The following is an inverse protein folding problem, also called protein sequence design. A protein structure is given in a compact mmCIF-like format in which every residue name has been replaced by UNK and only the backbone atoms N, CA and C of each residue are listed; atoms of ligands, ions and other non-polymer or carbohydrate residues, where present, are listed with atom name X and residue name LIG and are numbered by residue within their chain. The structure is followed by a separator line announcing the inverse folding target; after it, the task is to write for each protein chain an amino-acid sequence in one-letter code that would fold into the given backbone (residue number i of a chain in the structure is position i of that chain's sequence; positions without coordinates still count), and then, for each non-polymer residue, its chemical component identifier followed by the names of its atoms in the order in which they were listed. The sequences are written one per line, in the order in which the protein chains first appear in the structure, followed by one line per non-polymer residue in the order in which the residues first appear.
data_IF_601532981693
#
_entry.id   IF_601532981693
#
_cell.length_a   1.000
_cell.length_b   1.000
_cell.length_c   1.000
_cell.angle_alpha   90.00
_cell.angle_beta   90.00
_cell.angle_gamma   90.00
#
_symmetry.space_group_name_H-M   'P 1'
#
loop_
_entity.id
_entity.type
_entity.pdbx_description
1 polymer ?
#
# COMPACT_ATOMS: atom_id res chain seq x y z
N UNK A 1 54.71 -51.49 28.92
CA UNK A 1 53.68 -50.61 29.26
C UNK A 1 53.65 -49.30 28.89
N UNK A 2 52.72 -48.97 27.78
CA UNK A 2 53.01 -47.51 26.92
C UNK A 2 52.14 -46.88 27.90
N UNK A 3 52.68 -45.82 28.61
CA UNK A 3 51.81 -44.66 28.61
C UNK A 3 51.41 -43.76 27.97
N UNK A 4 49.82 -43.59 27.49
CA UNK A 4 48.80 -43.01 26.87
C UNK A 4 49.24 -41.59 26.97
N UNK A 5 50.28 -40.99 26.56
CA UNK A 5 49.81 -39.44 26.87
C UNK A 5 48.45 -39.09 26.27
N UNK A 6 48.13 -38.50 27.57
CA UNK A 6 46.71 -37.94 27.92
C UNK A 6 46.79 -35.93 27.86
N UNK A 7 47.20 -35.38 27.25
CA UNK A 7 47.98 -34.47 27.03
C UNK A 7 47.34 -34.31 25.63
N UNK A 8 47.30 -34.64 24.72
CA UNK A 8 46.61 -34.40 23.37
C UNK A 8 45.36 -34.22 23.37
N UNK A 9 44.33 -35.33 24.42
CA UNK A 9 42.97 -35.22 24.70
C UNK A 9 42.57 -33.80 25.69
N UNK A 10 43.32 -33.36 26.35
CA UNK A 10 43.35 -32.41 27.18
C UNK A 10 43.49 -31.24 26.73
N UNK A 11 44.01 -31.33 25.32
CA UNK A 11 44.36 -29.53 24.37
C UNK A 11 42.74 -29.79 23.38
N UNK A 12 42.37 -31.34 23.25
CA UNK A 12 41.04 -31.18 22.36
C UNK A 12 39.69 -30.48 23.03
N UNK A 13 39.92 -30.93 24.20
CA UNK A 13 38.68 -30.69 25.28
C UNK A 13 39.08 -29.12 25.94
N UNK A 14 39.42 -28.68 25.97
CA UNK A 14 39.93 -26.94 26.10
C UNK A 14 39.51 -26.16 24.53
N UNK A 15 40.24 -26.98 23.38
CA UNK A 15 39.49 -26.38 22.33
C UNK A 15 38.24 -26.46 21.92
N UNK A 16 37.75 -27.27 22.54
CA UNK A 16 36.21 -27.80 22.00
C UNK A 16 35.42 -26.49 23.06
N UNK A 17 35.63 -26.21 24.13
CA UNK A 17 34.85 -25.78 25.49
C UNK A 17 35.45 -24.31 24.61
N UNK A 18 36.25 -23.82 24.08
CA UNK A 18 36.81 -22.34 24.01
C UNK A 18 35.36 -22.55 22.61
N UNK A 19 35.10 -23.24 21.94
CA UNK A 19 34.46 -23.16 20.70
C UNK A 19 33.28 -22.96 20.95
N UNK A 20 32.75 -23.76 21.82
CA UNK A 20 31.26 -23.97 22.45
C UNK A 20 31.16 -22.46 22.87
N UNK A 21 31.66 -21.51 24.22
CA UNK A 21 31.43 -20.44 24.32
C UNK A 21 31.59 -19.44 23.14
N UNK A 22 32.70 -19.37 22.27
CA UNK A 22 32.54 -18.28 21.20
C UNK A 22 31.06 -18.01 20.61
N UNK A 23 31.16 -19.65 19.98
CA UNK A 23 29.41 -20.01 19.42
C UNK A 23 28.55 -19.67 19.93
N UNK A 24 27.89 -19.73 21.48
CA UNK A 24 26.98 -19.13 22.01
C UNK A 24 26.81 -17.46 21.94
N UNK A 25 28.14 -16.90 22.12
CA UNK A 25 28.26 -15.41 22.31
C UNK A 25 28.06 -15.06 20.72
N UNK A 26 28.23 -15.52 19.56
CA UNK A 26 28.31 -15.16 18.64
C UNK A 26 26.61 -14.94 18.39
N UNK A 27 26.16 -16.75 18.31
CA UNK A 27 24.81 -16.77 18.20
C UNK A 27 23.56 -15.73 18.88
N UNK A 28 23.89 -15.73 19.99
CA UNK A 28 23.11 -14.43 20.63
C UNK A 28 23.53 -12.86 20.74
N UNK A 29 24.39 -12.75 19.91
CA UNK A 29 25.00 -11.72 19.27
C UNK A 29 24.28 -11.16 17.82
N UNK A 30 24.27 -12.38 16.95
CA UNK A 30 23.37 -12.30 15.84
C UNK A 30 21.76 -12.55 15.97
N UNK A 31 21.42 -13.15 17.48
CA UNK A 31 19.64 -13.23 17.43
C UNK A 31 19.37 -11.60 18.06
N UNK A 32 20.42 -10.56 18.65
CA UNK A 32 20.01 -9.57 19.73
C UNK A 32 20.16 -8.37 17.99
N UNK A 33 21.28 -8.33 17.16
CA UNK A 33 21.37 -7.26 15.78
C UNK A 33 19.86 -7.90 14.73
N UNK A 34 19.39 -8.82 14.82
CA UNK A 34 18.39 -9.51 13.86
C UNK A 34 17.17 -9.16 14.59
N UNK A 35 16.96 -8.93 16.04
CA UNK A 35 15.67 -8.64 16.51
C UNK A 35 15.81 -6.83 16.34
N UNK A 36 16.84 -6.40 16.73
CA UNK A 36 16.52 -5.05 16.83
C UNK A 36 16.95 -4.32 15.60
N UNK A 37 17.28 -4.67 14.53
CA UNK A 37 16.81 -4.53 13.26
C UNK A 37 15.64 -5.00 12.23
N UNK A 38 14.91 -5.68 12.91
CA UNK A 38 13.68 -6.43 12.83
C UNK A 38 12.37 -5.30 13.51
N UNK A 39 12.36 -5.23 14.29
CA UNK A 39 11.98 -4.09 15.46
C UNK A 39 11.94 -2.80 14.93
N UNK A 40 13.06 -2.22 13.86
CA UNK A 40 13.11 -0.62 13.86
C UNK A 40 12.72 -0.56 12.57
N UNK A 41 12.67 -1.52 11.56
CA UNK A 41 11.94 -1.96 10.22
C UNK A 41 10.81 -1.63 10.23
N UNK A 42 10.24 -2.64 11.35
CA UNK A 42 8.90 -2.19 11.82
C UNK A 42 8.23 -0.86 12.07
N UNK A 43 9.18 -0.20 13.25
CA UNK A 43 9.04 1.11 13.94
C UNK A 43 8.52 1.91 12.72
N UNK A 44 10.01 1.85 11.60
CA UNK A 44 10.03 2.86 10.26
C UNK A 44 8.55 2.84 9.22
N UNK A 45 8.31 1.45 9.63
CA UNK A 45 7.10 0.71 8.46
C UNK A 45 6.05 1.19 8.75
N UNK A 46 5.60 1.51 10.58
CA UNK A 46 4.55 1.99 10.90
C UNK A 46 4.39 3.68 10.98
N UNK A 47 5.28 4.06 11.25
CA UNK A 47 5.42 5.76 10.96
C UNK A 47 5.42 6.13 9.17
N UNK A 48 5.99 5.33 8.63
CA UNK A 48 5.91 5.55 7.01
C UNK A 48 4.10 5.70 6.31
N UNK A 49 3.42 4.51 7.19
CA UNK A 49 2.06 4.38 7.22
C UNK A 49 1.25 5.76 7.41
N UNK A 50 1.78 5.91 9.26
CA UNK A 50 0.73 7.18 9.74
C UNK A 50 1.40 8.14 9.11
N UNK A 51 2.90 9.07 8.20
CA UNK A 51 2.97 9.78 7.78
C UNK A 51 2.00 9.57 6.55
N UNK A 52 1.84 8.93 5.80
CA UNK A 52 1.00 8.53 3.91
C UNK A 52 -0.69 9.29 4.61
N UNK A 53 -0.88 8.16 5.36
CA UNK A 53 -2.06 8.61 6.71
C UNK A 53 -2.40 10.03 6.79
N UNK A 54 -1.79 10.46 7.50
CA UNK A 54 -1.89 11.92 7.87
C UNK A 54 -1.04 13.38 6.34
N UNK A 55 -0.58 12.88 5.44
CA UNK A 55 -0.68 13.47 4.14
C UNK A 55 -1.60 13.12 3.20
N UNK A 56 -2.56 12.33 3.19
CA UNK A 56 -3.66 11.94 2.39
C UNK A 56 -4.71 12.77 3.22
N UNK A 57 -5.17 12.38 4.19
CA UNK A 57 -5.84 13.25 5.04
C UNK A 57 -5.95 15.02 5.07
N UNK A 58 -4.84 15.64 5.12
CA UNK A 58 -4.13 16.91 4.75
C UNK A 58 -4.27 16.82 3.14
N UNK A 59 -4.17 16.61 2.19
CA UNK A 59 -3.93 16.31 1.11
C UNK A 59 -5.55 16.41 0.84
N UNK A 60 -6.31 15.72 1.31
CA UNK A 60 -7.94 15.90 0.90
C UNK A 60 -8.52 17.01 1.29
N UNK A 61 -8.11 17.89 2.48
CA UNK A 61 -9.01 18.94 3.43
C UNK A 61 -8.28 19.81 1.98
N UNK A 62 -6.88 20.55 1.37
CA UNK A 62 -6.92 21.39 1.11
C UNK A 62 -7.32 20.78 -0.55
N UNK A 63 -7.65 19.89 -1.41
CA UNK A 63 -8.26 19.58 -2.69
C UNK A 63 -9.86 20.00 -2.39
N UNK A 64 -10.53 19.21 -1.40
CA UNK A 64 -11.54 20.13 -0.83
C UNK A 64 -12.15 21.62 -0.64
N UNK A 65 -11.26 22.35 -0.02
CA UNK A 65 -11.07 23.50 0.29
C UNK A 65 -11.15 24.30 -1.02
N UNK A 66 -10.13 23.82 -1.60
CA UNK A 66 -9.95 24.24 -3.19
C UNK A 66 -10.02 23.56 -4.30
N UNK A 67 -11.35 22.84 -4.98
CA UNK A 67 -11.61 22.14 -6.14
C UNK A 67 -11.16 22.50 -7.17
N UNK A 68 -10.43 23.97 -7.64
CA UNK A 68 -10.32 24.39 -8.78
C UNK A 68 -8.53 24.75 -9.03
N UNK A 69 -7.98 23.80 -7.44
CA UNK A 69 -6.14 24.20 -7.84
C UNK A 69 -5.60 22.96 -8.76
N UNK A 70 -4.61 24.02 -9.59
CA UNK A 70 -3.67 22.62 -10.46
C UNK A 70 -2.76 22.17 -9.72
N UNK A 71 -2.07 21.07 -10.27
CA UNK A 71 -1.66 20.02 -9.62
C UNK A 71 -0.31 20.70 -9.17
N UNK A 72 -0.49 20.32 -7.75
CA UNK A 72 0.61 21.40 -7.18
C UNK A 72 1.27 20.57 -5.95
N UNK A 73 2.66 20.31 -5.65
CA UNK A 73 3.24 19.99 -4.21
C UNK A 73 3.24 20.93 -2.82
N UNK A 74 2.79 19.94 -1.75
CA UNK A 74 2.98 20.66 -0.86
C UNK A 74 4.05 20.04 0.25
N UNK A 75 4.76 20.12 1.14
CA UNK A 75 5.49 19.84 1.62
C UNK A 75 4.72 19.69 3.14
N UNK A 76 5.05 18.31 4.04
CA UNK A 76 4.62 18.50 5.45
C UNK A 76 4.68 19.88 6.13
N UNK A 77 5.72 20.28 6.31
CA UNK A 77 6.46 21.13 6.87
C UNK A 77 5.55 22.97 6.16
N UNK A 78 4.83 22.98 5.13
CA UNK A 78 3.83 24.13 4.69
C UNK A 78 2.69 23.53 5.28
N UNK A 79 2.04 22.57 5.88
CA UNK A 79 1.22 22.08 6.28
C UNK A 79 1.15 21.81 7.72
N UNK A 80 1.97 22.48 8.33
CA UNK A 80 2.28 21.66 9.83
C UNK A 80 1.84 20.32 9.90
N UNK A 81 2.32 19.66 9.07
CA UNK A 81 2.15 18.31 9.65
C UNK A 81 3.49 17.82 10.41
N UNK A 82 3.84 17.53 11.78
CA UNK A 82 4.97 17.36 12.29
C UNK A 82 4.68 16.03 13.26
N UNK A 83 5.27 14.78 11.96
CA UNK A 83 5.60 13.55 12.96
C UNK A 83 6.94 13.20 13.08
N UNK A 84 6.90 12.44 14.74
CA UNK A 84 8.78 12.20 14.52
C UNK A 84 9.29 11.32 14.06
N UNK A 85 10.40 11.68 14.02
CA UNK A 85 11.28 10.78 12.46
C UNK A 85 10.42 10.74 11.53
N UNK A 86 9.89 11.23 10.59
CA UNK A 86 9.16 12.27 9.50
C UNK A 86 10.07 13.65 9.24
N UNK A 87 10.98 13.25 8.41
CA UNK A 87 11.28 14.65 7.28
C UNK A 87 10.19 15.71 6.55
N UNK A 88 10.17 16.73 7.82
CA UNK A 88 8.64 17.51 7.20
C UNK A 88 8.78 18.57 6.15
N UNK A 89 10.50 18.96 5.64
CA UNK A 89 10.45 19.45 4.70
C UNK A 89 11.02 18.19 3.29
N UNK A 90 11.17 17.31 3.36
CA UNK A 90 11.09 16.55 2.09
C UNK A 90 9.64 15.66 2.02
N UNK A 91 9.05 15.50 2.79
CA UNK A 91 7.48 14.93 2.98
C UNK A 91 6.81 15.87 2.12
N UNK A 92 6.41 15.38 1.09
CA UNK A 92 5.73 15.82 0.09
C UNK A 92 4.34 15.02 -0.48
N UNK A 93 2.99 15.90 -0.20
CA UNK A 93 2.04 15.89 -0.45
C UNK A 93 1.45 16.42 -1.99
N UNK A 94 1.07 15.27 -2.76
CA UNK A 94 1.08 15.44 -4.28
C UNK A 94 -0.26 15.60 -4.90
N UNK A 95 -0.96 17.11 -4.82
CA UNK A 95 -2.39 17.13 -5.33
C UNK A 95 -2.62 17.35 -6.79
N UNK A 96 -3.16 16.19 -7.25
CA UNK A 96 -3.43 16.15 -8.99
C UNK A 96 -5.01 16.50 -8.80
N UNK A 97 -4.94 17.26 -9.46
CA UNK A 97 -6.59 17.49 -10.37
C UNK A 97 -6.67 17.04 -11.68
N UNK A 98 -6.72 15.85 -11.70
CA UNK A 98 -7.16 15.11 -13.42
C UNK A 98 -8.27 15.32 -13.58
N UNK A 99 -8.21 17.21 -14.23
CA UNK A 99 -10.12 17.30 -14.41
C UNK A 99 -9.82 16.28 -16.16
N UNK A 100 -9.32 14.98 -15.82
CA UNK A 100 -9.97 14.04 -16.88
C UNK A 100 -11.11 13.16 -16.48
N UNK A 101 -11.74 13.33 -17.72
CA UNK A 101 -13.58 12.39 -17.47
C UNK A 101 -13.22 10.78 -17.22
N UNK A 102 -11.59 9.98 -17.71
CA UNK A 102 -11.16 8.77 -17.77
C UNK A 102 -10.61 8.51 -16.73
N UNK A 103 -10.88 7.77 -16.07
CA UNK A 103 -10.23 6.51 -14.98
C UNK A 103 -10.08 5.30 -15.74
N UNK A 104 -8.95 4.80 -15.85
CA UNK A 104 -8.30 3.64 -15.81
C UNK A 104 -7.83 2.89 -14.49
N UNK A 105 -8.69 1.84 -14.35
CA UNK A 105 -8.62 1.32 -12.87
C UNK A 105 -6.93 0.01 -13.01
N UNK A 106 -6.89 0.01 -11.68
CA UNK A 106 -5.40 -1.44 -11.82
C UNK A 106 -6.23 -2.82 -12.50
N UNK A 107 -5.84 -3.30 -12.60
CA UNK A 107 -6.12 -5.06 -12.79
C UNK A 107 -7.28 -5.35 -11.60
N UNK A 108 -8.17 -5.32 -12.11
CA UNK A 108 -9.21 -6.03 -11.42
C UNK A 108 -9.27 -7.32 -11.13
N UNK A 109 -9.27 -8.06 -10.04
CA UNK A 109 -9.80 -9.70 -10.17
C UNK A 109 -10.63 -10.05 -10.12
N UNK A 110 -11.62 -11.52 -10.10
CA UNK A 110 -12.62 -11.68 -10.26
C UNK A 110 -13.17 -11.76 -9.21
N UNK A 111 -14.14 -11.26 -8.93
CA UNK A 111 -15.22 -10.64 -7.88
C UNK A 111 -14.73 -9.57 -7.15
N UNK A 112 -13.69 -8.93 -8.02
CA UNK A 112 -13.49 -6.99 -7.04
C UNK A 112 -14.43 -6.74 -7.85
N UNK A 113 -14.77 -5.14 -7.09
CA UNK A 113 -15.96 -4.63 -7.36
C UNK A 113 -15.00 -2.83 -7.62
N UNK A 114 -15.06 -2.02 -8.33
CA UNK A 114 -15.07 -0.30 -8.03
C UNK A 114 -16.37 0.45 -8.33
N UNK A 115 -16.53 1.67 -7.09
CA UNK A 115 -17.77 1.93 -6.85
C UNK A 115 -17.87 3.54 -7.35
N UNK A 116 -18.74 3.90 -8.74
CA UNK A 116 -18.69 5.57 -8.87
C UNK A 116 -19.57 6.33 -8.45
N UNK A 117 -18.57 7.62 -7.95
CA UNK A 117 -20.60 8.50 -7.67
C UNK A 117 -19.98 9.25 -8.65
N UNK A 118 -21.36 9.35 -9.01
CA UNK A 118 -21.48 9.91 -10.44
C UNK A 118 -22.30 11.77 -10.30
N UNK A 119 -21.75 11.67 -8.98
CA UNK A 119 -22.71 13.18 -8.44
C UNK A 119 -21.25 13.59 -6.87
N UNK A 120 -21.46 14.65 -6.87
CA UNK A 120 -20.47 15.29 -5.54
C UNK A 120 -21.26 14.60 -3.88
N UNK A 121 -19.68 13.52 -3.99
CA UNK A 121 -20.50 12.88 -2.45
C UNK A 121 -19.42 13.54 -1.28
N UNK A 122 -19.86 13.47 0.12
CA UNK A 122 -21.06 13.04 0.83
C UNK A 122 -23.01 13.64 0.04
N UNK A 123 -22.48 14.80 -0.43
CA UNK A 123 -23.84 15.51 -0.38
C UNK A 123 -24.72 15.06 -1.44
N UNK A 124 -24.11 14.67 -2.74
CA UNK A 124 -24.99 13.82 -3.92
C UNK A 124 -25.36 14.82 -4.76
N UNK A 125 -25.09 16.55 -4.59
CA UNK A 125 -25.33 17.45 -5.35
C UNK A 125 -24.53 17.80 -6.09
N UNK A 126 -24.78 17.96 -7.47
CA UNK A 126 -24.71 17.89 -8.75
C UNK A 126 -24.31 16.85 -9.47
N UNK A 127 -25.98 15.82 -10.17
CA UNK A 127 -25.39 14.29 -10.80
C UNK A 127 -24.97 15.16 -12.10
N UNK A 128 -23.75 13.72 -12.60
CA UNK A 128 -23.61 14.16 -14.03
C UNK A 128 -24.30 13.70 -14.95
N UNK A 129 -24.80 14.62 -15.54
CA UNK A 129 -25.15 14.41 -16.39
C UNK A 129 -24.75 14.36 -18.49
N UNK A 130 -23.99 13.79 -17.95
CA UNK A 130 -23.30 13.08 -19.91
C UNK A 130 -23.34 11.80 -19.73
N UNK A 131 -22.67 11.21 -20.45
CA UNK A 131 -22.73 9.40 -20.96
C UNK A 131 -21.29 9.05 -20.35
N UNK A 132 -21.92 8.08 -19.19
CA UNK A 132 -20.47 7.19 -18.85
C UNK A 132 -20.33 6.18 -19.86
N UNK A 133 -18.90 6.07 -20.26
CA UNK A 133 -18.29 5.18 -20.84
C UNK A 133 -17.78 4.13 -20.54
N UNK A 134 -18.20 2.26 -20.23
CA UNK A 134 -17.16 1.73 -19.83
C UNK A 134 -16.17 1.06 -20.75
N UNK A 135 -15.42 0.72 -21.05
CA UNK A 135 -14.44 -0.15 -21.40
C UNK A 135 -14.02 -0.86 -20.34
N UNK A 136 -14.14 -2.33 -21.09
CA UNK A 136 -13.21 -3.68 -20.28
C UNK A 136 -12.53 -4.59 -21.05
N UNK A 137 -11.79 -5.04 -20.61
CA UNK A 137 -10.47 -6.50 -21.02
C UNK A 137 -10.48 -7.25 -20.30
N UNK A 138 -9.76 -8.32 -20.42
CA UNK A 138 -9.02 -8.83 -20.05
C UNK A 138 -7.32 -8.81 -20.68
N UNK A 139 -6.31 -9.24 -20.01
CA UNK A 139 -5.05 -9.53 -20.66
C UNK A 139 -5.29 -10.92 -21.26
N UNK A 140 -4.61 -10.49 -22.82
CA UNK A 140 -4.85 -11.52 -24.04
C UNK A 140 -5.81 -11.79 -24.64
N UNK A 141 -7.12 -11.13 -24.48
CA UNK A 141 -8.09 -10.76 -25.09
C UNK A 141 -7.82 -10.01 -26.63
N UNK A 142 -8.66 -10.40 -27.51
CA UNK A 142 -8.10 -9.86 -28.98
C UNK A 142 -9.34 -9.06 -29.29
N UNK A 143 -10.56 -9.55 -28.94
CA UNK A 143 -11.52 -8.99 -29.39
C UNK A 143 -12.96 -8.93 -27.80
N UNK A 144 -13.70 -7.96 -27.72
CA UNK A 144 -14.88 -8.28 -26.78
C UNK A 144 -15.63 -8.86 -26.53
N UNK A 145 -16.14 -10.07 -27.92
CA UNK A 145 -16.66 -11.47 -28.45
C UNK A 145 -16.42 -12.85 -27.99
N UNK A 146 -14.62 -12.38 -27.73
CA UNK A 146 -13.93 -13.97 -27.13
C UNK A 146 -14.85 -14.63 -25.95
N UNK A 147 -15.13 -15.73 -25.88
CA UNK A 147 -15.40 -16.10 -24.51
C UNK A 147 -13.95 -16.17 -23.40
N UNK A 148 -13.06 -15.86 -24.21
CA UNK A 148 -11.85 -14.95 -22.84
C UNK A 148 -11.77 -13.42 -22.24
N UNK A 149 -12.83 -12.80 -22.74
CA UNK A 149 -13.29 -11.77 -22.34
C UNK A 149 -14.14 -11.54 -21.02
N UNK A 150 -13.49 -10.79 -19.86
CA UNK A 150 -14.34 -10.81 -19.03
C UNK A 150 -15.77 -10.33 -18.69
N UNK A 151 -16.96 -11.57 -18.30
CA UNK A 151 -18.03 -10.60 -17.90
C UNK A 151 -18.35 -9.44 -17.01
N UNK A 152 -18.80 -8.11 -17.40
CA UNK A 152 -19.45 -7.40 -16.06
C UNK A 152 -20.22 -7.25 -15.70
N UNK A 153 -20.86 -7.13 -14.51
CA UNK A 153 -21.99 -6.93 -13.51
C UNK A 153 -21.82 -4.88 -13.52
N UNK A 154 -23.01 -4.40 -13.91
CA UNK A 154 -22.97 -3.17 -13.37
C UNK A 154 -24.68 -3.45 -12.30
N UNK A 155 -23.78 -2.85 -11.22
CA UNK A 155 -24.93 -2.18 -10.03
C UNK A 155 -25.45 -0.86 -10.11
N UNK A 156 -26.44 -0.21 -10.53
CA UNK A 156 -26.55 1.03 -10.46
C UNK A 156 -27.73 1.12 -9.64
N UNK A 157 -27.17 2.37 -8.28
CA UNK A 157 -27.72 2.56 -7.48
C UNK A 157 -28.47 4.08 -7.98
N UNK A 158 -29.75 4.32 -7.85
CA UNK A 158 -29.88 6.12 -8.08
C UNK A 158 -31.58 6.36 -7.51
N UNK A 159 -31.43 8.39 -7.62
CA UNK A 159 -32.36 8.66 -6.41
C UNK A 159 -32.53 8.61 -5.60
N UNK A 160 -33.15 9.21 -4.85
CA UNK A 160 -33.12 9.53 -3.28
C UNK A 160 -33.94 8.33 -2.54
N UNK A 161 -34.48 7.04 -2.87
CA UNK A 161 -35.13 5.99 -2.62
C UNK A 161 -34.04 4.77 -2.53
N UNK A 162 -32.71 5.00 -3.00
CA UNK A 162 -31.90 3.89 -3.38
C UNK A 162 -32.28 2.87 -4.15
N UNK A 163 -32.77 3.19 -5.10
CA UNK A 163 -33.54 2.21 -6.49
C UNK A 163 -32.75 1.65 -6.78
N UNK A 164 -32.97 0.18 -6.88
CA UNK A 164 -31.13 -0.36 -7.75
C UNK A 164 -31.68 -0.79 -8.56
N UNK A 165 -30.92 -1.09 -10.09
CA UNK A 165 -30.95 -1.59 -11.05
C UNK A 165 -29.67 -2.41 -11.61
N UNK A 166 -29.59 -3.61 -11.42
CA UNK A 166 -28.70 -4.87 -12.17
C UNK A 166 -28.62 -5.15 -13.22
N UNK A 167 -27.14 -4.99 -13.95
CA UNK A 167 -27.06 -5.22 -15.28
C UNK A 167 -25.96 -6.25 -15.52
N UNK A 168 -25.98 -7.09 -16.32
CA UNK A 168 -24.61 -8.27 -16.85
C UNK A 168 -24.27 -7.92 -18.24
N UNK A 169 -23.43 -7.18 -18.77
CA UNK A 169 -22.84 -7.75 -19.82
C UNK A 169 -22.16 -8.91 -20.02
N UNK A 170 -22.02 -9.53 -21.21
CA UNK A 170 -21.86 -10.95 -21.59
C UNK A 170 -20.61 -10.48 -22.19
N UNK A 171 -19.63 -11.03 -23.05
CA UNK A 171 -19.07 -11.04 -24.02
C UNK A 171 -19.96 -11.68 -25.28
#
# INVERSE_FOLDING_TARGET
MFQKNNSGQALIIIVLIIALVLTVIAASSYQLTVETKSSKLQEESVRALAAADAGIEVGLQIANTNPNLPPQSYTFASQNILLPGVDAVRSEIFITNTSQSDFVSSMILKDDQFTFYTSDYPSYLNPYNGTLRLFFGSEGAVDCGSRTAPALELTIIYRANNDMERRVVEP
#
